data_IF_153479074315
#
_entry.id   IF_153479074315
#
_cell.length_a   1.000
_cell.length_b   1.000
_cell.length_c   1.000
_cell.angle_alpha   90.00
_cell.angle_beta   90.00
_cell.angle_gamma   90.00
#
_symmetry.space_group_name_H-M   'P 1'
#
loop_
_entity.id
_entity.type
_entity.pdbx_description
1 polymer ?
#
# COMPACT_ATOMS: atom_id res chain seq x y z
N UNK A 1 10.17 26.10 11.62
CA UNK A 1 9.40 24.99 10.48
C UNK A 1 8.90 26.24 9.15
N UNK A 2 9.67 26.12 7.95
CA UNK A 2 9.29 27.55 7.43
C UNK A 2 7.80 27.31 6.28
N UNK A 3 7.28 28.28 6.73
CA UNK A 3 5.91 28.30 5.71
C UNK A 3 6.20 28.05 4.05
N UNK A 4 6.78 27.89 3.29
CA UNK A 4 7.42 28.09 2.52
C UNK A 4 7.84 26.21 1.94
N UNK A 5 8.42 25.34 2.87
CA UNK A 5 8.95 24.31 3.21
C UNK A 5 7.50 23.68 2.81
N UNK A 6 6.75 23.73 3.98
CA UNK A 6 5.20 23.61 4.11
C UNK A 6 4.12 23.51 2.69
N UNK A 7 4.26 24.42 2.11
CA UNK A 7 3.31 25.16 1.22
C UNK A 7 4.35 23.95 -0.29
N UNK A 8 5.60 23.85 -0.45
CA UNK A 8 6.10 23.10 -1.60
C UNK A 8 6.09 21.55 -1.07
N UNK A 9 5.81 21.20 0.30
CA UNK A 9 5.65 19.97 0.36
C UNK A 9 4.36 19.82 0.19
N UNK A 10 2.76 20.35 0.53
CA UNK A 10 1.59 20.30 -0.05
C UNK A 10 1.68 20.17 -1.42
N UNK A 11 2.52 21.05 -1.93
CA UNK A 11 2.34 20.96 -3.81
C UNK A 11 2.69 19.62 -4.26
N UNK A 12 4.00 19.46 -3.69
CA UNK A 12 4.69 17.80 -4.19
C UNK A 12 3.53 17.08 -4.00
N UNK A 13 3.23 16.95 -2.51
CA UNK A 13 2.13 15.86 -2.16
C UNK A 13 1.13 16.09 -2.81
N UNK A 14 0.58 17.26 -3.48
CA UNK A 14 -0.45 17.09 -4.54
C UNK A 14 0.08 16.78 -5.76
N UNK A 15 1.03 16.45 -6.27
CA UNK A 15 1.99 15.94 -7.46
C UNK A 15 1.95 14.27 -7.38
N UNK A 16 1.63 13.35 -6.19
CA UNK A 16 2.02 12.15 -5.83
C UNK A 16 1.45 11.29 -6.82
N UNK A 17 0.38 11.08 -6.92
CA UNK A 17 -0.88 10.56 -7.31
C UNK A 17 -1.56 11.16 -8.62
N UNK A 18 -0.79 11.44 -9.79
CA UNK A 18 -1.15 11.89 -11.16
C UNK A 18 -2.10 10.70 -11.73
N UNK A 19 -1.68 9.47 -11.42
CA UNK A 19 -2.21 7.95 -11.94
C UNK A 19 -2.29 7.14 -10.86
N UNK A 20 -3.43 6.31 -11.50
CA UNK A 20 -3.61 4.91 -10.56
C UNK A 20 -2.37 3.97 -10.43
N UNK A 21 -1.55 4.08 -11.25
CA UNK A 21 -0.07 3.15 -11.09
C UNK A 21 0.62 3.37 -10.07
N UNK A 22 0.54 5.18 -9.87
CA UNK A 22 1.37 5.60 -8.85
C UNK A 22 1.22 5.55 -7.46
N UNK A 23 -0.21 5.61 -7.55
CA UNK A 23 -0.93 5.10 -6.57
C UNK A 23 -0.75 3.23 -5.72
N UNK A 24 -0.50 2.55 -6.93
CA UNK A 24 -0.21 1.16 -6.12
C UNK A 24 1.13 0.99 -6.16
N UNK A 25 1.92 1.85 -6.77
CA UNK A 25 3.26 1.50 -6.72
C UNK A 25 3.41 2.19 -5.01
N UNK A 26 2.90 3.26 -4.49
CA UNK A 26 3.18 3.88 -3.08
C UNK A 26 2.13 2.50 -2.22
N UNK A 27 1.22 2.24 -2.63
CA UNK A 27 0.42 1.36 -1.66
C UNK A 27 0.87 -0.04 -1.62
N UNK A 28 1.87 -0.58 -2.35
CA UNK A 28 2.94 -1.22 -2.22
C UNK A 28 4.05 -0.95 -1.62
N UNK A 29 4.94 0.02 -1.72
CA UNK A 29 5.57 0.53 -0.72
C UNK A 29 5.46 0.65 0.89
N UNK A 30 3.73 0.64 1.35
CA UNK A 30 3.34 1.17 2.79
C UNK A 30 2.82 -0.28 2.77
N UNK A 31 2.74 -1.15 2.45
CA UNK A 31 2.15 -2.70 2.62
C UNK A 31 2.81 -3.70 2.68
N UNK A 32 4.01 -3.73 1.98
CA UNK A 32 5.06 -4.85 1.97
C UNK A 32 5.83 -4.44 3.19
N UNK A 33 6.45 -3.68 3.89
CA UNK A 33 6.92 -3.84 5.19
C UNK A 33 6.02 -4.50 6.25
N UNK A 34 5.11 -4.32 6.31
CA UNK A 34 4.21 -4.89 7.08
C UNK A 34 4.06 -6.63 6.87
N UNK A 35 4.07 -7.13 5.81
CA UNK A 35 4.34 -8.03 4.73
C UNK A 35 5.66 -9.47 5.18
N UNK A 36 6.70 -8.49 4.96
CA UNK A 36 8.18 -8.55 5.81
C UNK A 36 8.12 -8.60 6.95
N UNK A 37 7.25 -7.64 7.93
CA UNK A 37 7.71 -8.58 9.48
C UNK A 37 7.10 -9.52 10.14
N UNK A 38 5.68 -10.00 9.32
CA UNK A 38 4.96 -11.24 8.99
C UNK A 38 5.72 -12.19 8.99
N UNK A 39 6.46 -12.36 7.73
CA UNK A 39 7.20 -13.18 7.30
C UNK A 39 8.54 -13.56 8.04
N UNK A 40 9.08 -12.30 8.68
CA UNK A 40 10.08 -12.25 9.64
C UNK A 40 9.58 -13.14 10.81
N UNK A 41 8.61 -13.02 11.58
CA UNK A 41 8.41 -13.21 12.73
C UNK A 41 8.04 -14.74 12.88
N UNK A 42 6.96 -15.19 11.76
CA UNK A 42 6.79 -17.01 11.29
C UNK A 42 8.35 -17.37 11.23
N UNK A 43 9.23 -16.65 10.14
CA UNK A 43 9.99 -17.58 10.08
C UNK A 43 10.85 -17.77 11.51
N UNK A 44 11.41 -16.90 12.43
CA UNK A 44 12.03 -16.62 13.45
C UNK A 44 11.25 -17.86 14.32
N UNK A 45 10.31 -17.64 14.21
CA UNK A 45 9.02 -18.77 15.72
C UNK A 45 9.87 -20.09 14.50
N UNK A 46 9.59 -20.50 13.66
CA UNK A 46 10.47 -21.83 13.14
C UNK A 46 11.81 -22.06 13.27
N UNK A 47 12.78 -20.82 12.84
CA UNK A 47 14.13 -21.59 13.34
C UNK A 47 14.15 -21.68 14.60
N UNK A 48 13.84 -20.22 15.96
CA UNK A 48 13.96 -20.64 17.25
C UNK A 48 12.95 -21.59 17.70
N UNK A 49 12.66 -22.77 16.97
CA UNK A 49 11.58 -24.26 17.92
C UNK A 49 12.13 -24.61 18.72
N UNK A 50 13.64 -24.90 18.36
CA UNK A 50 14.68 -25.93 19.72
C UNK A 50 15.00 -24.86 21.04
N UNK A 51 14.75 -23.56 20.93
CA UNK A 51 15.33 -22.64 21.89
C UNK A 51 13.63 -22.30 22.54
N UNK A 52 12.75 -22.37 21.76
CA UNK A 52 11.69 -22.04 22.13
C UNK A 52 10.79 -23.21 22.61
N UNK A 53 11.12 -24.64 22.14
CA UNK A 53 10.45 -25.84 22.76
C UNK A 53 12.21 -26.96 22.47
N UNK A 54 12.48 -26.94 23.81
CA UNK A 54 13.28 -27.80 23.76
C UNK A 54 13.43 -28.80 23.93
N UNK A 55 14.27 -29.86 22.54
CA UNK A 55 14.47 -30.95 21.88
C UNK A 55 12.97 -31.10 21.03
N UNK A 56 12.74 -30.07 20.87
CA UNK A 56 11.34 -30.55 19.62
C UNK A 56 11.94 -31.58 18.17
N UNK A 57 13.02 -31.25 17.96
CA UNK A 57 13.48 -32.31 16.77
C UNK A 57 13.40 -33.33 17.32
N UNK A 58 14.43 -33.69 18.29
CA UNK A 58 14.55 -35.26 19.08
C UNK A 58 13.37 -35.48 19.20
N UNK A 59 12.30 -34.89 19.59
CA UNK A 59 10.74 -35.80 20.17
C UNK A 59 10.05 -36.01 18.79
N UNK A 60 10.34 -35.49 17.31
CA UNK A 60 10.34 -36.23 16.27
C UNK A 60 10.89 -37.25 15.40
N UNK A 61 11.60 -37.43 16.26
CA UNK A 61 12.50 -38.63 15.70
C UNK A 61 12.85 -38.77 14.40
N UNK A 62 13.06 -37.25 13.62
CA UNK A 62 13.27 -37.29 12.28
C UNK A 62 14.72 -37.06 11.91
N UNK A 63 15.36 -37.17 10.74
CA UNK A 63 16.66 -37.45 10.37
C UNK A 63 17.26 -36.17 10.27
N UNK A 64 18.47 -35.74 10.67
CA UNK A 64 19.26 -34.68 10.66
C UNK A 64 19.22 -33.82 9.35
N UNK A 65 19.15 -34.10 8.60
CA UNK A 65 19.15 -33.40 7.17
C UNK A 65 17.38 -32.65 6.93
N UNK A 66 16.63 -32.76 7.55
CA UNK A 66 15.40 -32.57 7.87
C UNK A 66 15.37 -31.32 8.40
N UNK A 67 15.84 -30.91 9.86
CA UNK A 67 15.95 -30.05 10.49
C UNK A 67 17.16 -28.63 9.92
N UNK A 68 17.91 -29.45 9.17
CA UNK A 68 18.59 -28.35 9.04
C UNK A 68 18.48 -27.54 7.28
N UNK A 69 17.57 -28.49 6.39
CA UNK A 69 16.98 -27.64 5.42
C UNK A 69 16.10 -27.02 5.85
N UNK A 70 14.88 -27.28 6.75
CA UNK A 70 14.39 -25.77 7.21
C UNK A 70 15.20 -25.12 8.05
N UNK A 71 15.80 -24.98 8.56
CA UNK A 71 17.05 -23.68 9.08
C UNK A 71 17.46 -23.16 7.59
N UNK A 72 17.78 -23.65 7.23
CA UNK A 72 18.39 -23.06 5.66
C UNK A 72 16.87 -22.09 4.91
N UNK A 73 15.77 -22.58 4.95
CA UNK A 73 14.46 -21.99 4.14
C UNK A 73 14.31 -21.02 5.06
N UNK A 74 14.33 -21.30 6.41
CA UNK A 74 14.05 -20.24 7.73
C UNK A 74 15.22 -18.91 7.22
N UNK A 75 16.17 -19.13 7.06
CA UNK A 75 16.95 -18.05 6.72
C UNK A 75 17.06 -17.11 5.21
N UNK A 76 16.64 -17.95 4.61
CA UNK A 76 15.99 -17.53 3.30
C UNK A 76 14.80 -16.85 3.23
N UNK A 77 13.94 -16.95 3.98
CA UNK A 77 12.51 -15.94 4.03
C UNK A 77 13.14 -14.93 5.02
N UNK A 78 13.74 -14.84 5.71
CA UNK A 78 14.29 -14.11 7.19
C UNK A 78 15.12 -12.93 6.02
N UNK A 79 15.82 -13.32 5.38
CA UNK A 79 17.26 -12.94 4.19
C UNK A 79 15.88 -12.30 3.28
N UNK A 80 15.37 -12.77 2.78
CA UNK A 80 14.35 -11.79 1.55
C UNK A 80 13.19 -11.14 1.91
N UNK A 81 12.88 -11.39 3.34
CA UNK A 81 11.96 -10.20 3.68
C UNK A 81 12.46 -9.11 4.52
N UNK A 82 14.06 -9.14 4.87
CA UNK A 82 14.63 -7.92 5.35
C UNK A 82 14.92 -7.33 4.16
N UNK A 83 15.28 -7.47 2.78
CA UNK A 83 15.52 -6.78 2.13
C UNK A 83 14.53 -6.49 1.14
N UNK A 84 12.93 -7.40 1.50
CA UNK A 84 11.84 -6.43 1.19
C UNK A 84 11.20 -5.12 1.70
N UNK A 85 11.80 -5.28 3.39
CA UNK A 85 11.47 -4.30 4.05
C UNK A 85 12.79 -3.13 4.14
N UNK A 86 13.82 -3.51 3.44
CA UNK A 86 14.67 -2.54 3.35
C UNK A 86 14.32 -1.10 2.64
N UNK A 87 14.11 -2.20 1.00
CA UNK A 87 14.20 -1.38 -0.31
C UNK A 87 12.77 -0.80 -0.10
N UNK A 88 11.43 -1.46 0.48
CA UNK A 88 10.05 -0.13 0.96
C UNK A 88 10.42 0.73 1.72
N UNK A 89 11.86 1.03 2.52
CA UNK A 89 11.82 2.10 3.31
C UNK A 89 12.19 3.14 2.54
N UNK A 90 13.23 2.95 1.53
CA UNK A 90 14.46 3.48 1.41
C UNK A 90 13.69 4.13 -0.44
N UNK A 91 12.52 3.48 -0.92
CA UNK A 91 12.18 4.13 -2.17
C UNK A 91 10.42 4.79 -2.12
N UNK A 92 10.61 6.17 -2.28
CA UNK A 92 9.98 7.24 -1.95
C UNK A 92 9.18 6.50 -3.46
N UNK A 93 8.96 6.22 -4.43
CA UNK A 93 8.73 6.33 -5.35
C UNK A 93 7.57 4.99 -5.69
N UNK A 94 7.94 3.54 -5.04
CA UNK A 94 7.52 3.00 -5.35
C UNK A 94 7.88 2.20 -6.53
N UNK A 95 8.86 2.30 -7.41
CA UNK A 95 8.72 2.08 -8.42
C UNK A 95 10.19 0.94 -8.58
N UNK A 96 10.63 0.46 -7.81
CA UNK A 96 11.80 -0.11 -7.10
C UNK A 96 11.03 -1.11 -6.44
N UNK A 97 11.07 -0.76 -5.68
CA UNK A 97 10.15 -1.86 -4.86
C UNK A 97 9.46 -2.86 -5.43
N UNK A 98 8.41 -2.33 -6.67
CA UNK A 98 7.46 -3.74 -7.04
C UNK A 98 8.49 -4.61 -8.06
N UNK A 99 9.62 -3.87 -8.71
CA UNK A 99 10.78 -4.74 -9.39
C UNK A 99 11.39 -5.71 -8.32
N UNK A 100 11.60 -5.26 -6.99
CA UNK A 100 12.16 -6.36 -6.14
C UNK A 100 11.29 -7.05 -5.24
N UNK A 101 9.58 -6.68 -5.64
CA UNK A 101 8.96 -7.72 -4.97
C UNK A 101 8.38 -8.55 -6.44
N UNK A 102 8.55 -8.69 -7.72
CA UNK A 102 8.18 -9.46 -8.37
C UNK A 102 9.31 -10.35 -8.56
N UNK A 103 10.47 -10.56 -7.75
CA UNK A 103 11.72 -11.39 -7.78
C UNK A 103 11.12 -11.84 -6.24
N UNK A 104 11.01 -11.30 -4.88
CA UNK A 104 11.16 -12.23 -4.16
C UNK A 104 9.83 -12.77 -3.58
N UNK A 105 8.51 -12.29 -3.53
CA UNK A 105 7.35 -12.56 -3.41
C UNK A 105 7.38 -14.40 -3.94
N UNK A 106 7.94 -14.82 -5.21
CA UNK A 106 7.28 -15.74 -5.51
C UNK A 106 8.71 -16.60 -4.78
N UNK A 107 9.91 -16.34 -4.43
CA UNK A 107 10.43 -17.40 -3.40
C UNK A 107 9.90 -17.44 -2.40
N UNK A 108 9.52 -16.26 -1.88
CA UNK A 108 8.78 -16.32 -0.28
C UNK A 108 7.42 -17.34 -0.43
N UNK A 109 6.82 -17.15 -1.43
CA UNK A 109 5.76 -18.11 -2.01
C UNK A 109 6.37 -19.74 -1.54
N UNK A 110 7.48 -20.28 -2.21
CA UNK A 110 7.94 -21.08 -2.45
C UNK A 110 8.48 -22.03 -1.30
N UNK A 111 9.45 -20.85 -0.50
CA UNK A 111 9.66 -21.77 0.62
C UNK A 111 8.80 -21.85 1.80
N UNK A 112 7.85 -21.12 1.55
CA UNK A 112 6.89 -21.23 2.79
C UNK A 112 5.52 -22.53 2.03
N UNK A 113 5.90 -22.75 1.29
CA UNK A 113 5.21 -24.28 0.52
C UNK A 113 5.73 -25.14 0.66
N UNK A 114 7.46 -25.32 0.71
CA UNK A 114 7.95 -26.32 1.00
C UNK A 114 8.25 -26.95 2.53
N UNK A 115 8.55 -25.78 3.42
CA UNK A 115 8.23 -25.89 4.80
C UNK A 115 7.02 -26.08 5.09
N UNK A 116 5.50 -25.44 5.07
CA UNK A 116 4.25 -25.83 5.02
C UNK A 116 4.09 -27.43 4.85
N UNK A 117 4.72 -27.74 3.39
CA UNK A 117 4.51 -29.34 2.80
C UNK A 117 5.20 -29.87 4.14
N UNK A 118 6.22 -30.05 4.50
CA UNK A 118 7.24 -30.71 5.74
C UNK A 118 6.58 -30.73 6.68
N UNK A 119 6.07 -29.65 7.37
CA UNK A 119 5.15 -29.74 8.75
C UNK A 119 3.69 -30.11 8.44
N UNK A 120 3.44 -30.40 7.31
CA UNK A 120 2.10 -31.30 7.61
C UNK A 120 2.74 -33.21 7.01
N UNK A 121 3.22 -33.51 5.71
CA UNK A 121 3.02 -34.81 5.28
C UNK A 121 4.44 -35.06 6.27
N UNK A 122 5.13 -34.66 6.97
CA UNK A 122 6.15 -35.43 7.33
C UNK A 122 6.11 -35.26 9.21
N UNK A 123 6.36 -33.99 9.17
CA UNK A 123 6.35 -33.65 11.01
C UNK A 123 4.74 -33.93 11.50
N UNK A 124 3.69 -34.12 10.69
CA UNK A 124 1.95 -33.78 11.34
C UNK A 124 1.80 -32.80 12.15
N UNK A 125 2.05 -32.09 12.48
CA UNK A 125 2.04 -30.96 12.95
C UNK A 125 0.22 -30.16 12.94
N UNK A 126 -0.37 -30.12 14.11
CA UNK A 126 -1.66 -29.72 13.40
C UNK A 126 -2.26 -28.27 13.51
N UNK A 127 -0.55 -27.63 13.93
CA UNK A 127 -1.05 -26.02 13.73
C UNK A 127 -0.29 -25.82 11.99
N UNK A 128 0.03 -26.57 11.29
CA UNK A 128 0.87 -25.97 10.59
C UNK A 128 -0.42 -25.76 9.43
N UNK A 129 -1.61 -26.37 9.24
CA UNK A 129 -3.09 -25.55 8.46
C UNK A 129 -3.20 -24.52 8.93
N UNK A 130 -3.73 -23.82 9.86
CA UNK A 130 -3.74 -22.53 10.34
C UNK A 130 -2.46 -21.59 10.34
N UNK A 131 -1.47 -22.02 10.35
CA UNK A 131 -0.08 -20.98 9.64
C UNK A 131 -0.05 -20.87 8.29
N UNK A 132 -0.68 -21.66 7.19
CA UNK A 132 -0.19 -21.36 6.02
C UNK A 132 -1.99 -20.45 5.68
N UNK A 133 -2.76 -21.02 6.19
CA UNK A 133 -4.46 -19.91 6.41
C UNK A 133 -4.10 -18.73 6.73
N UNK A 134 -3.10 -17.92 7.70
CA UNK A 134 -2.74 -16.82 8.20
C UNK A 134 -1.98 -16.36 7.39
N UNK A 135 -1.03 -16.87 6.93
CA UNK A 135 0.20 -16.65 5.75
C UNK A 135 -0.79 -15.89 4.32
N UNK A 136 -1.56 -16.65 3.80
CA UNK A 136 -2.13 -16.18 2.97
C UNK A 136 -3.47 -15.15 3.37
N UNK A 137 -3.93 -15.07 4.31
CA UNK A 137 -4.92 -14.01 4.53
C UNK A 137 -3.75 -12.91 5.01
N UNK A 138 -2.83 -12.92 5.31
CA UNK A 138 -1.77 -11.63 5.08
C UNK A 138 -1.45 -11.50 4.34
N UNK A 139 -0.90 -12.36 3.31
CA UNK A 139 -0.63 -12.04 1.42
C UNK A 139 -2.14 -11.24 0.76
N UNK A 140 -3.28 -11.81 1.18
CA UNK A 140 -4.23 -11.22 0.65
C UNK A 140 -4.42 -10.23 1.33
N UNK A 141 -3.82 -9.12 2.63
CA UNK A 141 -4.36 -8.25 3.13
C UNK A 141 -3.49 -7.09 2.47
N UNK A 142 -2.31 -7.90 2.20
CA UNK A 142 -0.81 -7.08 1.73
C UNK A 142 -1.09 -6.42 0.56
N UNK A 143 -1.06 -7.50 -0.51
CA UNK A 143 -1.60 -7.18 -1.87
C UNK A 143 -2.75 -7.31 -2.18
N UNK A 144 -3.35 -6.84 -1.98
CA UNK A 144 -4.84 -7.23 -2.86
C UNK A 144 -5.06 -6.39 -4.12
N UNK A 145 -4.52 -5.10 -3.83
CA UNK A 145 -4.44 -4.13 -5.10
C UNK A 145 -3.58 -4.37 -6.22
N UNK A 146 -2.15 -5.36 -5.64
CA UNK A 146 -1.01 -6.25 -6.96
C UNK A 146 -1.42 -7.38 -6.71
N UNK A 147 -2.34 -7.54 -7.98
CA UNK A 147 -2.63 -9.19 -8.52
C UNK A 147 -1.23 -9.85 -8.80
N UNK A 148 -0.51 -9.56 -9.64
CA UNK A 148 0.37 -10.25 -9.94
C UNK A 148 1.70 -10.52 -8.72
N UNK A 149 2.23 -9.63 -7.89
CA UNK A 149 2.27 -10.57 -6.56
C UNK A 149 1.85 -11.16 -5.81
N UNK A 150 0.27 -10.42 -5.62
CA UNK A 150 -0.55 -11.49 -4.72
C UNK A 150 -0.64 -13.02 -5.35
N UNK A 151 -1.08 -13.40 -6.98
CA UNK A 151 -0.39 -14.43 -7.38
C UNK A 151 0.85 -15.36 -7.22
N UNK A 152 1.74 -14.30 -7.29
CA UNK A 152 2.93 -15.35 -6.85
C UNK A 152 3.56 -15.75 -5.38
N UNK A 153 2.77 -14.94 -4.74
CA UNK A 153 3.21 -15.23 -3.18
C UNK A 153 2.69 -16.25 -2.95
N UNK A 154 0.55 -15.85 -3.09
CA UNK A 154 -0.20 -17.18 -2.90
C UNK A 154 -0.66 -18.88 -3.47
N UNK A 155 0.15 -18.26 -5.16
CA UNK A 155 -0.07 -19.95 -5.86
C UNK A 155 0.56 -20.85 -5.57
N UNK A 156 1.87 -21.06 -4.66
CA UNK A 156 2.20 -22.10 -4.01
C UNK A 156 2.25 -22.51 -2.82
N UNK A 157 1.63 -21.51 -1.45
CA UNK A 157 0.77 -22.02 -0.70
C UNK A 157 -0.60 -22.62 -0.82
N UNK A 158 -1.20 -22.12 -2.06
CA UNK A 158 -2.45 -22.90 -2.35
C UNK A 158 -2.35 -23.83 -2.81
N UNK A 159 -1.17 -24.53 -3.77
CA UNK A 159 -0.75 -25.65 -4.54
C UNK A 159 -0.91 -26.78 -2.79
N UNK A 160 0.64 -26.12 -2.30
CA UNK A 160 0.67 -26.93 -0.82
C UNK A 160 -0.60 -27.57 -0.48
N UNK A 161 -1.74 -26.71 -0.26
CA UNK A 161 -2.48 -27.52 0.47
C UNK A 161 -3.33 -28.84 0.06
N UNK A 162 -3.95 -29.00 -0.96
CA UNK A 162 -4.35 -30.12 -1.78
C UNK A 162 -3.02 -30.97 -1.92
N UNK A 163 -2.06 -30.73 -2.22
CA UNK A 163 -1.16 -31.38 -2.53
C UNK A 163 -0.69 -32.46 -1.23
N UNK A 164 -0.36 -31.65 -0.12
CA UNK A 164 -0.20 -32.20 1.61
C UNK A 164 -1.32 -32.71 1.70
N UNK A 165 -2.43 -32.97 1.46
CA UNK A 165 -4.09 -33.64 1.57
C UNK A 165 -3.97 -34.98 0.70
N UNK A 166 -3.86 -34.75 -0.55
CA UNK A 166 -3.64 -36.09 -1.07
C UNK A 166 -2.85 -37.18 -0.75
N UNK A 167 -0.97 -36.96 -0.06
CA UNK A 167 -0.41 -37.31 0.57
C UNK A 167 -0.79 -37.94 1.80
N UNK A 168 -1.52 -37.51 2.59
CA UNK A 168 -1.86 -37.98 3.87
C UNK A 168 -3.05 -38.98 3.81
N UNK A 169 -4.00 -38.56 3.18
CA UNK A 169 -5.44 -39.50 2.52
C UNK A 169 -4.97 -40.29 1.73
N UNK A 170 -3.61 -40.49 0.85
CA UNK A 170 -3.21 -41.60 -0.15
C UNK A 170 -4.43 -41.62 -1.20
N UNK A 171 -5.07 -40.10 -1.29
CA UNK A 171 -6.13 -39.50 -2.35
C UNK A 171 -6.74 -38.69 -2.56
N UNK A 172 -7.47 -38.20 -3.16
CA UNK A 172 -8.52 -36.84 -3.10
C UNK A 172 -9.41 -37.55 -1.52
N UNK A 173 -9.42 -36.02 -0.43
CA UNK A 173 -10.27 -36.39 0.38
C UNK A 173 -11.31 -35.26 -0.16
N UNK A 174 -12.76 -35.66 -0.08
CA UNK A 174 -14.04 -34.83 -0.66
C UNK A 174 -14.43 -34.26 0.75
N UNK A 175 -13.74 -34.00 1.96
CA UNK A 175 -14.55 -33.22 3.00
C UNK A 175 -13.08 -32.04 3.16
N UNK A 176 -11.92 -32.27 2.64
CA UNK A 176 -10.68 -31.15 2.43
C UNK A 176 -11.03 -30.70 1.31
N UNK A 177 -11.24 -30.86 -0.06
CA UNK A 177 -11.70 -30.27 -1.42
C UNK A 177 -12.72 -29.13 -0.97
N UNK A 178 -13.66 -29.74 -0.06
CA UNK A 178 -15.03 -29.06 0.18
C UNK A 178 -14.70 -27.55 1.52
N UNK A 179 -13.71 -27.62 2.33
CA UNK A 179 -13.76 -26.42 3.01
C UNK A 179 -12.57 -25.94 2.41
N UNK A 180 -11.74 -26.67 1.67
CA UNK A 180 -10.44 -25.50 0.57
C UNK A 180 -11.34 -24.94 -0.21
N UNK A 181 -11.95 -25.10 -1.00
CA UNK A 181 -13.17 -24.53 -1.93
C UNK A 181 -13.87 -23.30 -1.25
N UNK A 182 -14.59 -23.71 -0.28
CA UNK A 182 -15.07 -22.49 1.05
C UNK A 182 -14.03 -21.37 0.95
N UNK A 183 -13.09 -21.73 1.60
CA UNK A 183 -11.75 -21.30 2.26
C UNK A 183 -11.34 -20.16 0.82
N UNK A 184 -11.40 -20.72 -0.17
CA UNK A 184 -10.58 -19.65 -1.91
C UNK A 184 -11.87 -19.26 -2.16
N UNK A 185 -13.10 -19.32 -1.90
CA UNK A 185 -14.41 -18.41 -2.33
C UNK A 185 -14.03 -17.53 -1.30
N UNK A 186 -13.75 -17.70 0.25
CA UNK A 186 -13.66 -16.15 1.20
C UNK A 186 -12.32 -15.74 1.01
N UNK A 187 -11.35 -15.84 0.18
CA UNK A 187 -10.29 -15.34 -0.03
C UNK A 187 -10.60 -14.31 -1.29
N UNK A 188 -10.59 -15.17 -2.52
CA UNK A 188 -11.34 -14.16 -3.58
C UNK A 188 -12.32 -13.33 -3.03
N UNK A 189 -13.62 -13.83 -2.73
CA UNK A 189 -14.82 -12.14 -1.98
C UNK A 189 -13.83 -11.17 -1.10
N UNK A 190 -13.24 -11.67 -0.05
CA UNK A 190 -12.32 -10.96 0.56
C UNK A 190 -11.56 -9.93 -0.58
N UNK A 191 -10.71 -10.49 -1.03
CA UNK A 191 -10.10 -9.68 -2.28
C UNK A 191 -11.00 -8.30 -2.90
N UNK A 192 -11.87 -8.90 -3.21
CA UNK A 192 -13.13 -8.00 -3.87
C UNK A 192 -13.51 -6.71 -2.91
N UNK A 193 -13.89 -7.30 -1.96
CA UNK A 193 -14.07 -6.54 -1.01
C UNK A 193 -13.49 -5.36 -0.38
N UNK A 194 -11.97 -5.17 -0.62
CA UNK A 194 -10.45 -5.07 0.17
C UNK A 194 -9.92 -3.84 -1.19
N UNK A 195 -10.91 -4.68 -2.40
CA UNK A 195 -10.59 -4.03 -3.70
C UNK A 195 -11.18 -2.79 -3.77
N UNK A 196 -12.65 -3.10 -3.68
CA UNK A 196 -13.92 -1.67 -3.66
C UNK A 196 -13.70 -0.92 -2.61
N UNK A 197 -13.33 -1.23 -1.49
CA UNK A 197 -13.17 -0.02 -0.54
C UNK A 197 -11.58 0.77 -1.01
N UNK A 198 -10.62 0.22 -1.91
CA UNK A 198 -9.59 0.85 -1.76
C UNK A 198 -10.07 1.91 -3.35
N UNK A 199 -10.95 1.63 -4.10
CA UNK A 199 -11.06 1.96 -5.16
C UNK A 199 -11.43 3.30 -5.47
N UNK A 200 -12.69 2.98 -3.69
CA UNK A 200 -13.73 4.13 -3.08
C UNK A 200 -13.20 5.29 -2.84
N UNK A 201 -11.95 4.62 -2.28
CA UNK A 201 -11.69 5.66 -0.96
C UNK A 201 -10.23 6.72 -1.80
N UNK A 202 -9.84 6.11 -2.88
CA UNK A 202 -9.36 6.99 -4.23
C UNK A 202 -10.14 7.88 -4.80
N UNK A 203 -11.27 7.42 -5.29
CA UNK A 203 -12.25 7.84 -5.58
C UNK A 203 -12.73 9.44 -5.04
N UNK A 204 -13.36 8.96 -3.65
CA UNK A 204 -13.35 10.22 -2.82
C UNK A 204 -12.49 11.13 -2.51
N UNK A 205 -11.15 10.42 -2.94
CA UNK A 205 -9.61 11.39 -2.48
C UNK A 205 -9.84 12.30 -3.56
N UNK A 206 -10.18 11.68 -4.96
CA UNK A 206 -9.82 12.96 -5.83
C UNK A 206 -10.97 13.59 -5.77
N UNK A 207 -11.76 13.22 -5.65
CA UNK A 207 -13.29 14.22 -5.43
C UNK A 207 -12.85 15.51 -4.52
N UNK A 208 -12.29 15.22 -3.07
CA UNK A 208 -12.02 16.18 -2.45
C UNK A 208 -11.09 17.07 -2.51
N UNK A 209 -10.25 16.42 -3.24
CA UNK A 209 -9.06 17.43 -4.02
C UNK A 209 -9.66 18.33 -4.98
N UNK A 210 -10.66 18.03 -5.83
CA UNK A 210 -11.06 18.86 -6.47
C UNK A 210 -11.91 20.42 -6.24
N UNK A 211 -12.60 19.71 -5.27
CA UNK A 211 -13.93 20.40 -4.84
C UNK A 211 -12.71 21.76 -3.75
N UNK A 212 -11.81 21.13 -3.20
CA UNK A 212 -10.51 21.84 -2.15
C UNK A 212 -9.97 22.70 -3.63
N UNK A 213 -9.34 22.40 -4.53
CA UNK A 213 -9.25 23.60 -5.26
C UNK A 213 -9.87 24.58 -6.21
N UNK A 214 -11.86 23.84 -6.20
CA UNK A 214 -12.95 25.13 -6.71
C UNK A 214 -12.73 26.23 -5.69
N UNK A 215 -12.56 25.56 -4.25
CA UNK A 215 -12.91 26.58 -2.95
C UNK A 215 -11.83 27.48 -3.12
N UNK A 216 -10.30 27.20 -3.30
CA UNK A 216 -9.55 28.18 -3.49
C UNK A 216 -9.75 28.83 -4.33
N UNK A 217 -10.16 28.33 -5.98
CA UNK A 217 -10.15 29.44 -6.83
C UNK A 217 -10.95 30.27 -6.52
N UNK A 218 -12.53 30.44 -5.71
CA UNK A 218 -13.65 31.37 -5.67
C UNK A 218 -13.24 31.93 -4.01
N UNK A 219 -12.29 31.60 -3.89
CA UNK A 219 -11.83 32.31 -2.47
C UNK A 219 -10.96 33.43 -2.47
N UNK A 220 -10.10 32.83 -3.48
CA UNK A 220 -8.96 33.84 -4.01
C UNK A 220 -9.11 34.74 -5.24
N UNK A 221 -10.04 34.65 -5.88
CA UNK A 221 -10.73 35.06 -7.20
C UNK A 221 -11.75 36.22 -6.67
N UNK A 222 -11.75 37.33 -7.45
CA UNK A 222 -13.23 38.22 -7.57
C UNK A 222 -14.04 37.39 -8.65
N UNK A 223 -15.59 37.84 -7.77
CA UNK A 223 -16.41 37.07 -9.20
C UNK A 223 -16.82 37.67 -10.00
N UNK A 224 -16.48 39.01 -9.90
CA UNK A 224 -17.21 39.92 -10.83
C UNK A 224 -16.06 40.14 -12.10
N UNK A 225 -14.73 40.33 -11.95
CA UNK A 225 -13.55 40.73 -13.03
C UNK A 225 -13.11 39.42 -12.98
N UNK A 226 -13.37 38.29 -12.68
CA UNK A 226 -12.01 37.21 -12.64
C UNK A 226 -10.64 37.10 -12.16
N UNK A 227 -10.20 38.39 -11.61
CA UNK A 227 -9.35 38.29 -11.05
C UNK A 227 -9.27 38.07 -10.03
N UNK A 228 -7.20 38.31 -9.38
CA UNK A 228 -6.67 37.55 -8.38
C UNK A 228 -7.32 38.85 -7.04
N UNK A 229 -8.28 38.33 -5.96
CA UNK A 229 -9.24 39.17 -4.95
C UNK A 229 -7.90 39.74 -4.10
N UNK A 230 -8.49 41.02 -2.94
CA UNK A 230 -7.78 41.60 -2.37
C UNK A 230 -6.68 40.61 -1.37
N UNK A 231 -7.81 39.08 -0.38
CA UNK A 231 -6.99 38.29 -0.09
C UNK A 231 -6.36 37.96 -0.63
N UNK A 232 -6.22 37.52 -1.53
CA UNK A 232 -5.08 36.79 -2.78
C UNK A 232 -3.42 37.72 -3.02
N UNK A 233 -3.89 38.88 -3.37
CA UNK A 233 -2.66 40.14 -3.35
C UNK A 233 -2.04 40.21 -1.88
N UNK A 234 -2.70 40.16 -1.06
CA UNK A 234 -2.53 40.41 0.60
C UNK A 234 -1.26 38.94 0.60
N UNK A 235 -2.21 38.08 0.66
CA UNK A 235 -1.26 37.06 0.38
C UNK A 235 0.03 36.50 -0.02
N UNK A 236 -0.03 36.67 -1.76
CA UNK A 236 1.07 37.07 -2.22
C UNK A 236 2.30 37.96 -2.03
N UNK A 237 1.87 39.23 -2.02
CA UNK A 237 2.66 40.24 -1.06
C UNK A 237 3.49 39.39 0.36
N UNK A 238 2.68 39.41 1.31
CA UNK A 238 3.21 38.05 2.36
C UNK A 238 4.68 37.48 1.82
N UNK A 239 3.96 36.56 0.99
CA UNK A 239 4.75 35.42 0.33
C UNK A 239 6.50 35.86 -0.11
N UNK A 240 6.21 37.14 -1.12
CA UNK A 240 7.43 37.68 -2.06
C UNK A 240 8.41 39.00 -0.65
N UNK A 241 7.12 39.16 0.05
CA UNK A 241 8.41 40.13 1.58
C UNK A 241 9.41 39.04 1.87
N UNK A 242 9.05 37.75 2.14
CA UNK A 242 9.51 36.52 2.71
C UNK A 242 10.81 36.20 1.85
N UNK A 243 10.87 36.73 1.04
CA UNK A 243 12.34 36.31 0.12
C UNK A 243 12.82 37.19 -0.18
N UNK A 244 12.90 38.69 -0.01
CA UNK A 244 13.56 39.88 -0.17
C UNK A 244 13.86 40.16 -1.50
N UNK A 245 13.54 40.11 -2.47
CA UNK A 245 13.12 40.63 -4.14
C UNK A 245 12.70 41.45 -4.06
N UNK A 246 13.48 42.66 -5.00
CA UNK A 246 12.97 43.91 -5.47
C UNK A 246 11.51 44.14 -6.03
N UNK A 247 10.86 44.55 -6.14
CA UNK A 247 9.04 44.78 -6.34
C UNK A 247 8.60 45.37 -6.88
N UNK A 248 7.65 45.79 -7.88
CA UNK A 248 7.37 46.79 -8.48
C UNK A 248 6.09 46.58 -8.15
N UNK A 249 4.62 47.67 -7.81
CA UNK A 249 3.51 47.60 -7.57
C UNK A 249 2.59 48.84 -8.35
N UNK A 250 1.86 48.57 -9.31
CA UNK A 250 0.78 49.17 -10.10
C UNK A 250 -0.66 49.40 -9.66
N UNK A 251 -1.01 50.49 -9.49
CA UNK A 251 -2.17 50.70 -8.72
C UNK A 251 -3.01 50.99 -10.19
N UNK A 252 -4.38 50.41 -10.48
CA UNK A 252 -5.02 51.17 -11.19
C UNK A 252 -5.98 51.49 -10.96
N UNK A 253 -6.77 52.21 -10.82
CA UNK A 253 -8.35 53.26 -10.46
C UNK A 253 -9.13 53.23 -12.14
N UNK A 254 -10.50 52.92 -11.53
CA UNK A 254 -11.01 54.08 -13.00
C UNK A 254 -12.37 55.06 -12.65
N UNK A 255 -11.37 56.41 -13.38
CA UNK A 255 -11.98 57.15 -12.99
C UNK A 255 -13.21 57.43 -13.09
N UNK A 256 -13.76 58.83 -12.53
CA UNK A 256 -15.40 58.96 -12.29
C UNK A 256 -16.38 57.53 -11.91
N UNK A 257 -16.03 56.64 -11.51
CA UNK A 257 -16.79 55.51 -11.88
C UNK A 257 -18.03 55.19 -10.45
N UNK A 258 -17.82 56.65 -9.90
CA UNK A 258 -19.29 56.91 -9.12
C UNK A 258 -20.31 57.77 -9.83
N UNK A 259 -19.99 58.47 -10.42
CA UNK A 259 -20.98 59.11 -11.75
C UNK A 259 -21.72 58.27 -12.51
N UNK A 260 -20.92 56.99 -13.06
CA UNK A 260 -21.05 55.91 -14.18
C UNK A 260 -21.96 55.32 -13.27
N UNK A 261 -21.92 54.82 -11.55
CA UNK A 261 -23.17 53.73 -11.35
C UNK A 261 -24.31 54.80 -10.73
N UNK A 262 -23.80 55.95 -10.22
CA UNK A 262 -25.12 56.86 -9.94
C UNK A 262 -25.97 56.97 -10.96
N UNK A 263 -25.33 56.82 -12.59
CA UNK A 263 -26.33 57.12 -13.79
C UNK A 263 -27.30 55.98 -14.14
N UNK A 264 -26.64 55.14 -14.19
CA UNK A 264 -26.86 54.15 -14.94
C UNK A 264 -27.87 52.95 -13.53
N UNK A 265 -27.33 52.92 -12.53
CA UNK A 265 -27.66 51.76 -11.65
C UNK A 265 -26.49 50.99 -11.30
N UNK A 266 -26.73 49.99 -10.11
CA UNK A 266 -25.77 49.39 -9.56
C UNK A 266 -25.75 48.25 -10.70
N UNK A 267 -26.22 48.05 -11.34
CA UNK A 267 -26.40 46.54 -12.15
C UNK A 267 -25.62 46.71 -13.62
N UNK A 268 -26.02 47.98 -14.30
CA UNK A 268 -24.72 48.34 -15.63
C UNK A 268 -23.23 48.46 -14.91
N UNK A 269 -22.71 48.38 -14.30
CA UNK A 269 -21.28 48.20 -14.36
C UNK A 269 -20.66 46.99 -13.78
N UNK A 270 -21.54 45.64 -14.43
CA UNK A 270 -21.09 44.43 -14.20
C UNK A 270 -21.17 43.99 -15.37
N UNK A 271 -19.77 43.38 -16.47
CA UNK A 271 -19.98 42.84 -18.05
C UNK A 271 -20.70 41.83 -17.75
N UNK A 272 -21.15 41.49 -18.82
CA UNK A 272 -21.95 39.90 -19.02
C UNK A 272 -20.58 39.33 -19.58
#
# INVERSE_FOLDING_TARGET
MNKMEQCRRTLAASSHWANRRDMVNQAIGASLPWLASVNIAFAMLVALRNLLFPGFDAALHINAVIPLLMDGVMLLVVTASLILWGVSRRDSSGRYVRRCALLLLPLLGVCWAVSSYGFIAYWRLPFAWPLVCILMLTGMASLYFYLQGLALFLTPLWLTMPLASVHLNHGINLHFAAIWLIFTAIVIYGRRILLRWFNEAWASHQENRQLIARLETLTLQDPLTGLANRRALESHLASLHAVQVPLALIMVDVDFFKHYNDRYGHQAGTPA
#
